data_IF_594085523775
#
_entry.id   IF_594085523775
#
_cell.length_a   1.000
_cell.length_b   1.000
_cell.length_c   1.000
_cell.angle_alpha   90.00
_cell.angle_beta   90.00
_cell.angle_gamma   90.00
#
_symmetry.space_group_name_H-M   'P 1'
#
loop_
_entity.id
_entity.type
_entity.pdbx_description
1 polymer ?
#
# COMPACT_ATOMS: atom_id res chain seq x y z
N UNK A 1 -7.03 3.65 10.18
CA UNK A 1 -7.45 2.67 8.74
C UNK A 1 -7.14 1.83 8.32
N UNK A 2 -7.78 1.77 6.80
CA UNK A 2 -9.08 0.70 6.84
C UNK A 2 -8.02 -0.24 5.84
N UNK A 3 -7.04 0.14 5.27
CA UNK A 3 -6.10 -1.39 4.77
C UNK A 3 -5.87 -2.79 4.97
N UNK A 4 -6.72 -3.27 4.98
CA UNK A 4 -5.91 -4.73 5.52
C UNK A 4 -4.62 -5.16 4.36
N UNK A 5 -3.40 -4.96 5.73
CA UNK A 5 -2.56 -5.76 5.04
C UNK A 5 -2.26 -6.73 4.73
N UNK A 6 -2.91 -7.77 5.34
CA UNK A 6 -3.14 -8.60 4.77
C UNK A 6 -3.05 -9.44 3.61
N UNK A 7 -4.17 -8.67 3.00
CA UNK A 7 -4.21 -8.89 1.24
C UNK A 7 -3.46 -8.43 0.77
N UNK A 8 -2.64 -7.24 0.83
CA UNK A 8 -1.30 -6.61 0.75
C UNK A 8 -0.60 -7.56 0.48
N UNK A 9 -0.21 -8.02 1.63
CA UNK A 9 0.91 -8.79 1.94
C UNK A 9 0.85 -9.94 0.79
N UNK A 10 -0.39 -10.53 1.38
CA UNK A 10 -0.62 -11.84 0.32
C UNK A 10 -0.80 -12.00 -1.11
N UNK A 11 -0.82 -10.20 -1.47
CA UNK A 11 -0.62 -10.08 -3.32
C UNK A 11 1.11 -10.27 -3.66
N UNK A 12 2.21 -10.32 -2.69
CA UNK A 12 3.01 -10.16 -2.99
C UNK A 12 4.55 -11.42 -2.75
N UNK A 13 2.97 -12.38 -1.86
CA UNK A 13 3.74 -13.45 -1.35
C UNK A 13 4.57 -14.87 -2.53
N UNK A 14 3.45 -14.46 -3.92
CA UNK A 14 4.48 -15.59 -4.88
C UNK A 14 5.16 -14.37 -5.65
N UNK A 15 5.36 -13.40 -4.94
CA UNK A 15 6.37 -12.20 -6.06
C UNK A 15 7.72 -13.54 -5.98
N UNK A 16 8.16 -13.85 -4.83
CA UNK A 16 9.58 -13.82 -4.44
C UNK A 16 10.35 -12.48 -3.54
N UNK A 17 9.57 -11.61 -3.27
CA UNK A 17 9.99 -10.59 -2.89
C UNK A 17 9.41 -11.01 -1.00
N UNK A 18 10.69 -10.64 -0.22
CA UNK A 18 9.95 -10.60 1.38
C UNK A 18 9.71 -8.79 1.55
N UNK A 19 8.20 -8.40 1.92
CA UNK A 19 7.92 -7.41 2.22
C UNK A 19 8.27 -7.27 3.94
N UNK A 20 8.76 -6.11 4.20
CA UNK A 20 9.41 -5.82 5.62
C UNK A 20 8.44 -5.30 6.41
N UNK A 21 7.61 -4.72 5.51
CA UNK A 21 6.60 -3.97 6.26
C UNK A 21 5.61 -2.89 5.46
N UNK A 22 4.68 -2.92 6.42
CA UNK A 22 3.63 -1.68 5.61
C UNK A 22 3.31 -0.35 6.58
N UNK A 23 4.26 0.80 6.37
CA UNK A 23 4.68 2.41 7.19
C UNK A 23 3.96 3.55 6.94
N UNK A 24 4.27 4.55 7.26
CA UNK A 24 4.43 5.92 7.13
C UNK A 24 5.72 6.60 7.76
N UNK A 25 5.87 7.74 6.65
CA UNK A 25 7.33 8.74 7.00
C UNK A 25 6.73 9.09 8.30
N UNK A 26 7.66 9.30 9.60
CA UNK A 26 7.21 10.01 10.77
C UNK A 26 8.64 10.48 11.13
N UNK A 27 8.64 12.16 11.54
CA UNK A 27 9.53 12.59 11.99
C UNK A 27 9.81 12.22 13.21
N UNK A 28 11.27 11.33 13.92
CA UNK A 28 11.53 10.94 15.58
C UNK A 28 12.85 11.59 15.76
N UNK A 29 12.81 12.38 16.46
CA UNK A 29 14.06 13.15 17.15
C UNK A 29 14.48 14.06 15.90
N UNK A 30 13.57 14.76 14.92
CA UNK A 30 14.31 15.53 13.30
C UNK A 30 14.55 14.36 12.65
N UNK A 31 14.50 13.24 12.99
CA UNK A 31 15.33 12.39 11.80
C UNK A 31 14.17 11.24 11.04
N UNK A 32 13.54 11.46 9.81
CA UNK A 32 12.55 10.98 9.04
C UNK A 32 12.98 9.77 9.52
N UNK A 33 11.56 8.79 9.53
CA UNK A 33 11.89 7.67 9.70
C UNK A 33 10.41 6.64 9.08
N UNK A 34 10.90 5.68 8.62
CA UNK A 34 9.84 4.73 8.27
C UNK A 34 9.04 3.84 9.32
N UNK A 35 8.00 4.27 9.59
CA UNK A 35 7.56 3.39 10.71
C UNK A 35 6.22 2.68 10.76
N UNK A 36 6.28 1.75 11.05
CA UNK A 36 5.12 0.49 10.52
C UNK A 36 3.50 0.62 11.77
N UNK A 37 2.74 0.95 10.28
CA UNK A 37 1.52 0.97 11.35
C UNK A 37 1.13 -0.44 11.76
N UNK A 38 1.43 -1.15 12.04
CA UNK A 38 1.25 -2.24 12.61
C UNK A 38 0.98 -1.71 14.19
N UNK A 39 0.48 -2.63 15.22
CA UNK A 39 0.44 -1.85 16.04
C UNK A 39 1.53 -2.01 17.78
N UNK A 40 2.85 -2.17 17.18
CA UNK A 40 4.21 -1.89 17.25
C UNK A 40 4.87 -0.44 17.14
N UNK A 41 4.71 -0.20 16.12
CA UNK A 41 4.72 0.90 15.89
C UNK A 41 6.71 1.51 15.49
N UNK A 42 6.73 0.16 15.05
CA UNK A 42 8.65 -0.05 15.22
C UNK A 42 8.89 0.69 13.44
N UNK A 43 9.96 1.10 13.52
CA UNK A 43 10.95 1.53 12.65
C UNK A 43 11.04 -0.16 11.62
N UNK A 44 10.76 0.67 10.11
CA UNK A 44 10.90 -0.58 8.95
C UNK A 44 12.28 0.10 8.28
N UNK A 45 13.69 -0.74 8.61
CA UNK A 45 15.17 -0.77 8.16
C UNK A 45 14.45 -1.91 6.90
N UNK A 46 14.89 -1.03 5.16
CA UNK A 46 15.61 -2.26 4.37
C UNK A 46 16.62 -2.82 4.85
N UNK A 47 16.14 -4.33 4.61
CA UNK A 47 16.77 -5.29 5.27
C UNK A 47 18.36 -5.64 3.84
N UNK A 48 19.55 -5.37 4.11
CA UNK A 48 20.52 -5.83 3.08
C UNK A 48 20.55 -6.82 2.27
N UNK A 49 19.38 -7.40 1.92
CA UNK A 49 19.05 -8.27 1.42
C UNK A 49 18.47 -8.41 0.18
N UNK A 50 18.97 -8.50 -0.80
CA UNK A 50 18.12 -8.70 -2.43
C UNK A 50 16.60 -9.54 -2.51
N UNK A 51 16.32 -9.20 -3.04
CA UNK A 51 14.68 -9.27 -3.14
C UNK A 51 13.84 -9.14 -1.93
N UNK A 52 14.04 -8.01 -1.34
CA UNK A 52 13.23 -7.19 0.13
C UNK A 52 13.09 -6.05 -0.67
N UNK A 53 11.87 -5.46 0.45
CA UNK A 53 11.23 -3.59 0.14
C UNK A 53 10.12 -4.01 1.46
N UNK A 54 9.57 -3.02 0.36
CA UNK A 54 8.22 -2.44 1.62
C UNK A 54 7.58 -1.50 1.33
N UNK A 55 6.52 -1.43 2.13
CA UNK A 55 5.13 -0.48 1.36
C UNK A 55 4.94 0.58 2.54
N UNK A 56 4.93 1.78 1.60
CA UNK A 56 4.45 3.50 2.50
C UNK A 56 2.94 3.90 1.82
N UNK A 57 2.48 4.40 2.56
CA UNK A 57 0.93 5.36 2.63
C UNK A 57 1.49 6.62 1.76
N UNK A 58 0.67 6.85 0.75
CA UNK A 58 1.71 8.20 0.15
C UNK A 58 0.20 8.98 0.52
N UNK A 59 -0.63 8.48 0.96
CA UNK A 59 -1.87 9.66 1.26
C UNK A 59 -2.69 8.58 2.07
N UNK A 60 -3.81 9.34 2.84
CA UNK A 60 -4.44 8.67 3.58
C UNK A 60 -5.78 8.19 2.93
N UNK A 61 -6.26 7.40 3.20
CA UNK A 61 -7.42 6.58 2.91
C UNK A 61 -8.89 7.55 2.58
N UNK A 62 -9.02 7.64 0.88
CA UNK A 62 -9.79 8.49 0.43
C UNK A 62 -11.51 7.46 0.59
N UNK A 63 -12.59 7.77 0.82
CA UNK A 63 -13.63 7.40 0.36
C UNK A 63 -14.02 7.95 -1.28
N UNK A 64 -14.32 6.67 -1.95
CA UNK A 64 -14.15 7.28 -3.10
C UNK A 64 -15.73 7.57 -4.18
N UNK A 65 -16.70 6.04 -3.62
CA UNK A 65 -17.79 6.13 -3.80
C UNK A 65 -18.71 5.75 -2.65
N UNK A 66 -20.05 6.49 -2.77
CA UNK A 66 -21.07 6.03 -1.81
C UNK A 66 -22.21 5.84 -2.60
N UNK A 67 -22.74 4.39 -2.76
CA UNK A 67 -23.75 3.75 -4.02
C UNK A 67 -24.55 3.27 -2.49
N UNK A 68 -26.01 3.87 -2.29
CA UNK A 68 -26.91 3.47 -1.55
C UNK A 68 -28.29 2.94 -2.72
N UNK A 69 -28.20 1.93 -2.69
CA UNK A 69 -29.34 1.76 -3.24
C UNK A 69 -30.38 0.46 -2.57
N UNK A 70 -31.46 0.82 -2.18
CA UNK A 70 -32.52 0.08 -1.63
C UNK A 70 -31.23 -0.69 -0.39
N UNK A 71 -31.43 -1.87 0.21
CA UNK A 71 -31.10 -2.51 1.36
C UNK A 71 -29.47 -2.26 1.08
N UNK A 72 -28.52 -2.46 -0.26
CA UNK A 72 -27.33 -2.24 -0.49
C UNK A 72 -26.72 -1.53 -0.29
N UNK A 73 -25.92 -1.26 0.50
CA UNK A 73 -24.78 0.41 1.01
C UNK A 73 -22.89 -0.31 0.06
N UNK A 74 -22.43 0.59 -0.79
CA UNK A 74 -21.16 0.03 -1.00
C UNK A 74 -20.38 1.27 -0.87
N UNK A 75 -19.23 1.19 -0.17
CA UNK A 75 -18.15 2.42 0.06
C UNK A 75 -17.54 2.48 -0.48
N UNK A 76 -16.89 2.68 -1.52
CA UNK A 76 -15.56 2.62 -2.35
C UNK A 76 -14.52 3.34 -1.40
N UNK A 77 -13.33 2.80 -1.06
CA UNK A 77 -11.83 2.76 -0.53
C UNK A 77 -11.35 3.33 -1.87
N UNK A 78 -10.27 4.44 -1.84
CA UNK A 78 -8.85 4.40 -2.16
C UNK A 78 -8.05 4.30 -1.33
N UNK A 79 -6.71 4.26 -1.63
CA UNK A 79 -5.47 4.83 -0.69
C UNK A 79 -4.08 4.35 -1.56
N UNK A 80 -3.75 5.37 -2.01
CA UNK A 80 -2.12 5.44 -2.76
C UNK A 80 -1.02 5.35 -1.26
N UNK A 81 -0.34 4.33 -2.37
CA UNK A 81 0.84 3.08 -1.89
C UNK A 81 2.10 3.64 -2.69
N UNK A 82 2.99 3.24 -2.02
CA UNK A 82 4.44 3.28 -2.79
C UNK A 82 4.60 1.78 -2.14
N UNK A 83 5.37 0.96 -3.20
CA UNK A 83 6.28 0.03 -2.95
C UNK A 83 7.75 0.10 -3.26
N UNK A 84 8.46 0.19 -2.60
CA UNK A 84 10.22 0.01 -2.98
C UNK A 84 10.43 -0.91 -2.63
N UNK A 85 11.22 -1.38 -3.52
CA UNK A 85 11.70 -3.12 -3.56
C UNK A 85 13.42 -3.39 -4.26
N UNK A 86 14.03 -3.29 -3.33
CA UNK A 86 16.08 -3.86 -4.07
C UNK A 86 15.88 -4.68 -4.40
N UNK A 87 16.41 -4.92 -5.92
CA UNK A 87 16.38 -5.98 -6.80
C UNK A 87 17.80 -6.12 -6.97
N UNK A 88 18.53 -7.74 -7.35
CA UNK A 88 19.81 -7.72 -8.01
C UNK A 88 20.28 -6.57 -9.28
N UNK A 89 21.26 -6.42 -10.11
CA UNK A 89 21.59 -5.54 -10.51
C UNK A 89 20.72 -5.99 -12.37
N UNK A 90 20.54 -6.88 -12.34
CA UNK A 90 20.32 -7.99 -14.00
C UNK A 90 18.84 -7.98 -13.78
N UNK A 91 18.76 -7.38 -15.65
CA UNK A 91 17.69 -7.00 -15.67
C UNK A 91 16.62 -6.60 -14.75
N UNK A 92 16.67 -5.59 -14.30
CA UNK A 92 15.58 -4.69 -13.97
C UNK A 92 14.33 -4.11 -14.32
N UNK A 93 14.26 -4.03 -15.92
CA UNK A 93 13.17 -3.47 -16.75
C UNK A 93 12.28 -4.93 -17.10
N UNK A 94 12.94 -6.01 -16.93
CA UNK A 94 11.90 -7.13 -17.24
C UNK A 94 11.40 -7.53 -15.80
N UNK A 95 12.19 -7.46 -15.31
CA UNK A 95 11.46 -7.35 -13.56
C UNK A 95 11.08 -6.07 -13.06
N UNK A 96 10.27 -5.12 -13.07
CA UNK A 96 9.79 -4.32 -13.11
C UNK A 96 8.29 -4.53 -13.73
N UNK A 97 8.33 -4.90 -15.13
CA UNK A 97 7.95 -4.95 -15.76
C UNK A 97 6.91 -6.68 -15.59
N UNK A 98 7.63 -7.59 -15.31
CA UNK A 98 6.92 -8.56 -14.33
C UNK A 98 5.98 -8.50 -13.11
N UNK A 99 6.49 -7.99 -12.25
CA UNK A 99 5.89 -7.39 -11.20
C UNK A 99 4.59 -6.33 -11.46
N UNK A 100 4.94 -5.71 -12.63
CA UNK A 100 3.91 -4.91 -12.81
C UNK A 100 2.71 -5.32 -13.53
N UNK A 101 2.89 -6.38 -14.68
CA UNK A 101 1.88 -6.80 -14.93
C UNK A 101 1.20 -8.00 -13.58
N UNK A 102 2.23 -8.65 -12.93
CA UNK A 102 1.46 -9.10 -11.47
C UNK A 102 0.21 -8.46 -10.77
N UNK A 103 0.63 -7.25 -10.73
CA UNK A 103 0.01 -6.26 -9.48
C UNK A 103 -1.25 -6.23 -10.69
N UNK A 104 -1.47 -5.85 -11.92
CA UNK A 104 -2.18 -5.38 -12.99
C UNK A 104 -3.27 -6.97 -13.18
N UNK A 105 -3.01 -8.38 -12.69
CA UNK A 105 -4.10 -9.30 -12.76
C UNK A 105 -4.52 -9.18 -11.25
N UNK A 106 -5.02 -7.79 -10.18
CA UNK A 106 -5.51 -7.77 -9.23
C UNK A 106 -6.47 -6.57 -9.71
N UNK A 107 -8.18 -6.66 -9.70
CA UNK A 107 -8.74 -6.01 -10.06
C UNK A 107 -8.48 -4.65 -8.90
N UNK A 108 -8.23 -4.98 -7.46
CA UNK A 108 -8.18 -3.68 -6.74
C UNK A 108 -6.82 -3.37 -6.83
N UNK A 109 -6.60 -3.36 -7.34
CA UNK A 109 -5.08 -2.23 -7.99
C UNK A 109 -4.92 -1.53 -9.15
N UNK A 110 -4.89 -0.58 -8.71
CA UNK A 110 -4.24 0.61 -10.61
C UNK A 110 -3.04 0.97 -10.06
N UNK A 111 -2.29 0.69 -11.08
CA UNK A 111 -0.66 1.10 -11.30
C UNK A 111 -0.85 2.87 -11.80
N UNK A 112 0.02 3.94 -10.67
CA UNK A 112 -0.04 5.08 -11.13
C UNK A 112 1.46 5.34 -11.79
N UNK A 113 2.33 4.50 -11.48
CA UNK A 113 3.79 4.85 -11.65
C UNK A 113 4.73 3.66 -11.28
N UNK A 114 5.57 3.37 -12.59
CA UNK A 114 7.38 2.94 -12.04
C UNK A 114 7.77 2.93 -11.99
N UNK A 115 8.90 3.58 -11.27
CA UNK A 115 10.10 3.97 -10.98
C UNK A 115 11.20 2.89 -11.21
N UNK A 116 12.39 3.43 -11.83
CA UNK A 116 13.43 2.47 -11.91
C UNK A 116 14.83 3.53 -11.79
N UNK A 117 14.80 4.78 -11.70
CA UNK A 117 16.05 5.35 -11.94
C UNK A 117 16.65 5.57 -10.29
N UNK A 118 17.50 4.41 -10.09
CA UNK A 118 17.79 4.48 -8.43
C UNK A 118 18.00 6.01 -8.08
N UNK A 119 18.72 6.96 -8.18
CA UNK A 119 19.32 8.23 -8.01
C UNK A 119 17.92 8.93 -7.59
N UNK A 120 16.81 8.81 -8.48
CA UNK A 120 15.41 9.76 -7.76
C UNK A 120 14.97 9.23 -6.89
N UNK A 121 14.56 7.53 -7.02
CA UNK A 121 14.30 6.50 -5.88
C UNK A 121 14.81 6.94 -4.35
N UNK A 122 16.49 6.69 -4.34
CA UNK A 122 16.98 7.18 -3.30
C UNK A 122 17.01 8.51 -2.77
N UNK A 123 16.98 9.39 -4.03
CA UNK A 123 16.77 10.87 -3.26
C UNK A 123 15.11 11.02 -2.44
N UNK A 124 14.07 10.44 -2.96
CA UNK A 124 12.62 10.64 -2.53
C UNK A 124 11.99 9.76 -1.49
N UNK A 125 12.82 8.37 -1.18
CA UNK A 125 12.89 7.34 0.10
C UNK A 125 13.80 8.05 0.90
N UNK A 126 15.02 8.69 0.81
CA UNK A 126 15.90 9.03 1.74
C UNK A 126 17.39 7.49 2.20
N UNK A 127 16.90 7.02 0.92
CA UNK A 127 17.94 5.76 0.87
C UNK A 127 19.75 6.09 0.22
N UNK A 128 20.47 5.53 1.18
CA UNK A 128 21.51 6.10 0.88
C UNK A 128 22.66 5.00 0.86
N UNK A 129 23.50 4.95 0.03
CA UNK A 129 24.65 3.77 -0.18
C UNK A 129 24.05 2.51 -0.39
N UNK A 130 22.90 2.39 -1.10
CA UNK A 130 22.47 0.98 -1.29
C UNK A 130 23.10 0.31 -2.69
N UNK A 131 23.80 -0.53 -2.47
CA UNK A 131 24.00 -1.72 -3.63
C UNK A 131 23.65 -2.18 -4.59
N UNK A 132 22.40 -2.28 -4.24
CA UNK A 132 21.22 -3.20 -5.33
C UNK A 132 20.33 -1.78 -6.57
N UNK A 133 19.40 -2.47 -7.18
CA UNK A 133 19.20 -1.51 -8.12
C UNK A 133 17.37 -1.38 -7.43
N UNK A 134 16.89 -0.50 -7.43
CA UNK A 134 15.63 -0.22 -6.87
C UNK A 134 14.50 0.02 -7.74
N UNK A 135 13.11 -0.34 -7.58
CA UNK A 135 12.09 -0.49 -8.11
C UNK A 135 10.74 0.15 -7.54
N UNK A 136 10.52 1.47 -8.05
CA UNK A 136 9.40 2.32 -6.54
C UNK A 136 7.98 2.06 -7.76
N UNK A 137 7.18 1.21 -7.39
CA UNK A 137 5.68 1.18 -8.28
C UNK A 137 4.65 1.94 -7.03
N UNK A 138 4.07 3.42 -7.51
CA UNK A 138 3.20 4.12 -6.92
C UNK A 138 1.58 3.20 -7.54
N UNK A 139 0.84 2.91 -6.27
CA UNK A 139 -0.44 2.13 -7.07
C UNK A 139 -1.80 2.70 -6.09
N UNK A 140 -3.06 2.61 -6.51
CA UNK A 140 -3.87 2.52 -5.90
C UNK A 140 -4.67 1.38 -5.59
N UNK A 141 -4.49 1.43 -3.97
CA UNK A 141 -5.64 -0.05 -3.42
C UNK A 141 -6.99 0.37 -3.91
N UNK A 142 -7.72 -0.41 -3.70
CA UNK A 142 -9.12 0.01 -3.89
C UNK A 142 -9.76 -1.15 -3.18
N UNK A 143 -10.71 -1.23 -2.06
CA UNK A 143 -11.56 -1.49 -1.60
C UNK A 143 -12.95 -1.31 -1.48
N UNK A 144 -14.02 -1.96 -1.95
CA UNK A 144 -15.51 -1.72 -1.92
C UNK A 144 -15.95 -2.02 -0.42
N UNK A 145 -16.40 -1.57 0.28
CA UNK A 145 -16.68 -1.88 1.68
C UNK A 145 -18.62 -2.70 0.94
N UNK A 146 -19.42 -3.67 0.90
CA UNK A 146 -19.98 -3.76 1.29
C UNK A 146 -20.82 -3.95 2.52
N UNK A 147 -21.63 -3.45 3.27
CA UNK A 147 -22.72 -3.85 3.92
C UNK A 147 -23.99 -4.02 3.44
N UNK A 148 -23.24 -5.28 2.22
CA UNK A 148 -24.52 -5.36 2.15
C UNK A 148 -25.48 -6.23 3.43
N UNK A 149 -26.39 -6.52 2.74
CA UNK A 149 -27.74 -7.16 3.72
C UNK A 149 -27.93 -5.84 4.89
N UNK A 150 -29.41 -6.04 4.66
CA UNK A 150 -30.40 -5.39 5.60
C UNK A 150 -30.47 -5.08 7.35
N UNK A 151 -29.16 -5.88 7.99
CA UNK A 151 -28.59 -6.22 9.22
C UNK A 151 -28.01 -4.80 9.47
N UNK A 152 -27.65 -3.99 8.04
CA UNK A 152 -27.16 -2.18 8.39
C UNK A 152 -28.31 -1.77 8.71
N UNK A 153 -29.65 -1.92 8.15
CA UNK A 153 -30.61 -1.23 8.13
C UNK A 153 -30.96 -0.85 10.28
N UNK A 154 -30.62 -2.04 10.43
CA UNK A 154 -30.84 -2.09 12.24
C UNK A 154 -29.65 -1.45 12.58
N UNK A 155 -28.51 -1.59 12.10
CA UNK A 155 -27.13 -0.44 12.88
C UNK A 155 -27.59 1.09 12.15
N UNK A 156 -28.10 1.00 11.24
CA UNK A 156 -28.26 2.66 10.68
C UNK A 156 -29.55 3.26 11.56
N UNK A 157 -30.49 1.96 12.10
CA UNK A 157 -31.55 2.86 13.03
C UNK A 157 -31.19 3.13 14.51
N UNK A 158 -29.98 2.12 14.74
CA UNK A 158 -29.36 2.23 16.05
C UNK A 158 -28.50 3.53 16.46
N UNK A 159 -27.63 3.81 15.65
CA UNK A 159 -26.95 5.02 15.19
C UNK A 159 -28.54 6.23 14.83
N UNK A 160 -28.56 6.45 16.05
CA UNK A 160 -29.93 7.14 16.05
C UNK A 160 -29.14 8.51 15.46
N UNK A 161 -29.65 9.08 14.51
CA UNK A 161 -29.42 10.50 13.41
C UNK A 161 -29.16 11.97 14.37
N UNK A 162 -30.15 11.77 15.50
CA UNK A 162 -29.81 12.53 16.36
C UNK A 162 -28.26 13.00 16.94
N UNK A 163 -26.90 11.98 16.85
CA UNK A 163 -25.79 12.59 17.08
C UNK A 163 -25.15 12.46 16.38
N UNK A 164 -25.40 12.83 14.94
CA UNK A 164 -24.81 13.70 13.96
C UNK A 164 -24.65 15.00 14.16
#
# INVERSE_FOLDING_TARGET
MIVDKRKILDLFKETGYTITGIGVFRNVNNVQMLIDTSDDNKPIGLEDVCNSGYIRYLNDTKISNVNSYSCTRSIGMATDLILVLLHNKININNTSLRLTSLLLKCDDIDILSVDINKENIEKSEGIKNNPYELIKITFRYKEEYNEGDCVLENDCETLNINEC
#
